data_IF_881492253386
#
_entry.id   IF_881492253386
#
_cell.length_a   1.000
_cell.length_b   1.000
_cell.length_c   1.000
_cell.angle_alpha   90.00
_cell.angle_beta   90.00
_cell.angle_gamma   90.00
#
_symmetry.space_group_name_H-M   'P 1'
#
loop_
_entity.id
_entity.type
_entity.pdbx_description
1 polymer ?
#
# COMPACT_ATOMS: atom_id res chain seq x y z
N UNK A 1 -25.50 3.93 -5.01
CA UNK A 1 -25.83 4.10 -3.43
C UNK A 1 -25.97 5.62 -3.11
N UNK A 2 -25.84 6.22 -2.20
CA UNK A 2 -26.45 7.64 -1.84
C UNK A 2 -24.43 8.39 -1.57
N UNK A 3 -24.26 9.44 -2.53
CA UNK A 3 -23.26 9.92 -1.24
C UNK A 3 -22.43 9.90 -0.20
N UNK A 4 -23.69 10.11 0.68
CA UNK A 4 -23.21 10.31 1.86
C UNK A 4 -22.95 9.21 2.54
N UNK A 5 -23.47 7.60 1.79
CA UNK A 5 -23.25 6.49 2.27
C UNK A 5 -21.77 5.62 1.90
N UNK A 6 -21.26 6.01 0.80
CA UNK A 6 -19.63 6.14 0.51
C UNK A 6 -18.96 7.12 1.47
N UNK A 7 -19.19 7.69 1.33
CA UNK A 7 -18.20 8.62 2.31
C UNK A 7 -17.75 7.77 3.72
N UNK A 8 -19.12 7.80 4.62
CA UNK A 8 -18.56 6.86 5.42
C UNK A 8 -18.53 5.64 5.85
N UNK A 9 -18.49 4.68 4.20
CA UNK A 9 -17.94 3.57 4.44
C UNK A 9 -16.22 3.82 4.11
N UNK A 10 -16.01 5.01 3.59
CA UNK A 10 -14.53 5.20 3.89
C UNK A 10 -13.70 6.36 4.40
N UNK A 11 -14.79 6.42 5.63
CA UNK A 11 -13.68 7.15 6.38
C UNK A 11 -13.77 5.93 7.61
N UNK A 12 -14.38 5.02 7.89
CA UNK A 12 -14.46 4.11 8.55
C UNK A 12 -13.38 2.91 8.76
N UNK A 13 -12.81 2.52 7.78
CA UNK A 13 -11.46 1.85 7.40
C UNK A 13 -10.31 2.68 7.27
N UNK A 14 -10.17 3.58 8.15
CA UNK A 14 -9.45 4.35 7.89
C UNK A 14 -8.09 4.26 9.32
N UNK A 15 -7.05 4.91 9.59
CA UNK A 15 -6.00 4.79 10.83
C UNK A 15 -6.69 5.42 11.11
N UNK A 16 -7.21 6.54 11.31
CA UNK A 16 -7.62 7.74 12.37
C UNK A 16 -8.43 7.25 13.18
N UNK A 17 -9.57 6.48 12.51
CA UNK A 17 -11.22 5.91 13.37
C UNK A 17 -10.33 5.00 14.14
N UNK A 18 -9.38 4.05 13.52
CA UNK A 18 -9.60 3.09 14.80
C UNK A 18 -8.00 3.32 15.73
N UNK A 19 -7.23 4.39 15.44
CA UNK A 19 -6.81 4.81 16.41
C UNK A 19 -7.41 5.74 17.37
N UNK A 20 -8.44 6.24 17.07
CA UNK A 20 -9.63 6.94 17.95
C UNK A 20 -10.09 6.16 19.04
N UNK A 21 -10.63 5.09 18.18
CA UNK A 21 -11.43 3.66 18.78
C UNK A 21 -10.73 3.43 19.94
N UNK A 22 -9.23 3.05 19.71
CA UNK A 22 -8.64 2.29 20.85
C UNK A 22 -7.85 2.93 21.46
N UNK A 23 -7.46 4.86 21.54
CA UNK A 23 -7.17 5.11 22.17
C UNK A 23 -7.60 6.17 23.36
N UNK A 24 -9.10 6.61 22.76
CA UNK A 24 -10.09 7.81 22.79
C UNK A 24 -10.96 6.84 23.23
N UNK A 25 -11.48 5.34 23.16
CA UNK A 25 -12.65 4.35 23.44
C UNK A 25 -13.78 5.15 22.12
N UNK A 26 -13.91 6.13 21.80
CA UNK A 26 -15.19 6.15 20.89
C UNK A 26 -14.59 6.82 19.57
N UNK A 27 -15.28 6.67 18.27
CA UNK A 27 -14.75 7.14 17.01
C UNK A 27 -16.24 7.85 16.53
N UNK A 28 -16.98 9.30 15.90
CA UNK A 28 -18.38 9.38 15.33
C UNK A 28 -18.30 8.80 14.18
N UNK A 29 -17.07 8.53 13.34
CA UNK A 29 -17.15 7.82 12.05
C UNK A 29 -17.63 5.72 12.55
N UNK A 30 -16.90 5.78 13.49
CA UNK A 30 -17.30 4.44 13.85
C UNK A 30 -18.67 4.06 13.91
N UNK A 31 -19.04 5.18 15.00
CA UNK A 31 -20.80 4.84 15.70
C UNK A 31 -21.16 4.64 14.61
N UNK A 32 -21.04 5.99 13.83
CA UNK A 32 -22.26 6.76 12.49
C UNK A 32 -22.31 5.18 12.04
N UNK A 33 -21.23 4.65 11.43
CA UNK A 33 -21.77 3.47 10.68
C UNK A 33 -21.86 2.44 10.97
N UNK A 34 -21.49 1.95 12.60
CA UNK A 34 -22.19 1.14 13.49
C UNK A 34 -24.03 0.89 13.24
N UNK A 35 -24.31 2.25 13.70
CA UNK A 35 -25.85 2.48 14.02
C UNK A 35 -26.67 2.62 12.22
N UNK A 36 -26.13 2.71 11.26
CA UNK A 36 -26.25 2.85 9.56
C UNK A 36 -26.22 1.72 9.26
N UNK A 37 -25.47 0.60 9.81
CA UNK A 37 -25.17 -0.80 8.60
C UNK A 37 -25.51 -1.78 9.65
N UNK A 38 -25.37 -1.98 10.84
CA UNK A 38 -25.25 -3.35 11.73
C UNK A 38 -27.05 -3.18 12.21
N UNK A 39 -27.23 -4.57 11.90
CA UNK A 39 -28.77 -4.06 12.61
C UNK A 39 -28.35 -5.03 14.02
N UNK A 40 -29.06 -4.46 14.90
CA UNK A 40 -29.07 -4.72 16.35
C UNK A 40 -27.43 -5.01 16.96
N UNK A 41 -27.09 -3.85 17.00
CA UNK A 41 -25.40 -3.97 17.39
C UNK A 41 -25.25 -4.48 18.94
N UNK A 42 -25.96 -4.33 19.87
CA UNK A 42 -25.61 -4.55 21.30
C UNK A 42 -25.69 -6.15 21.41
N UNK A 43 -26.07 -6.53 20.69
CA UNK A 43 -26.36 -8.37 20.72
C UNK A 43 -24.68 -8.72 20.00
N UNK A 44 -23.43 -7.90 19.26
CA UNK A 44 -22.91 -8.00 18.81
C UNK A 44 -21.25 -7.33 19.19
N UNK A 45 -20.55 -8.67 19.03
CA UNK A 45 -19.10 -7.63 19.17
C UNK A 45 -18.43 -6.81 18.36
N UNK A 46 -17.46 -5.95 18.54
CA UNK A 46 -17.03 -5.28 17.28
C UNK A 46 -16.15 -5.78 16.34
N UNK A 47 -16.07 -6.79 16.81
CA UNK A 47 -14.92 -7.62 15.44
C UNK A 47 -16.08 -8.02 14.59
N UNK A 48 -17.72 -9.09 15.01
CA UNK A 48 -18.78 -9.20 14.15
C UNK A 48 -19.29 -7.66 13.46
N UNK A 49 -19.37 -7.21 14.36
CA UNK A 49 -20.03 -5.07 13.44
C UNK A 49 -18.94 -5.24 12.51
N UNK A 50 -17.51 -5.05 12.68
CA UNK A 50 -16.48 -4.58 11.85
C UNK A 50 -16.71 -5.84 9.92
N UNK A 51 -16.79 -7.51 10.41
CA UNK A 51 -16.74 -7.88 9.74
C UNK A 51 -17.94 -7.88 8.60
N UNK A 52 -19.33 -7.93 9.09
CA UNK A 52 -20.38 -7.58 8.53
C UNK A 52 -20.13 -5.93 8.02
N UNK A 53 -19.73 -5.17 7.90
CA UNK A 53 -19.33 -3.94 7.37
C UNK A 53 -18.36 -4.24 6.12
N UNK A 54 -17.55 -5.04 6.35
CA UNK A 54 -16.58 -5.05 4.99
C UNK A 54 -17.15 -6.24 4.06
N UNK A 55 -18.09 -7.12 4.82
CA UNK A 55 -18.80 -7.92 3.90
C UNK A 55 -19.98 -7.06 2.99
N UNK A 56 -20.42 -5.80 3.17
CA UNK A 56 -21.05 -4.80 3.10
C UNK A 56 -20.05 -4.49 1.75
N UNK A 57 -19.08 -3.84 2.10
CA UNK A 57 -17.88 -3.64 1.05
C UNK A 57 -17.75 -4.45 0.10
N UNK A 58 -17.35 -5.66 0.09
CA UNK A 58 -16.96 -6.66 -0.58
C UNK A 58 -18.29 -6.92 -1.35
N UNK A 59 -19.86 -6.76 -0.91
CA UNK A 59 -20.37 -7.01 -2.40
C UNK A 59 -21.14 -5.89 -3.05
N UNK A 60 -21.23 -4.69 -1.85
CA UNK A 60 -22.23 -3.67 -2.39
C UNK A 60 -21.43 -2.14 -3.14
N UNK A 61 -19.87 -2.19 -2.48
CA UNK A 61 -18.93 -0.92 -2.69
C UNK A 61 -17.60 -1.53 -2.59
N UNK A 62 -16.55 -2.16 -3.11
CA UNK A 62 -15.21 -2.32 -3.24
C UNK A 62 -14.94 -1.19 -3.17
N UNK A 63 -14.36 -0.57 -2.13
CA UNK A 63 -14.04 0.82 -2.44
C UNK A 63 -12.02 0.50 -2.03
N UNK A 64 -11.49 1.79 -2.23
CA UNK A 64 -9.77 1.33 -2.46
C UNK A 64 -9.34 0.75 -1.24
N UNK A 65 -10.10 0.39 0.01
CA UNK A 65 -9.37 0.13 1.02
C UNK A 65 -9.75 -1.50 1.06
N UNK A 66 -10.81 -1.60 0.39
CA UNK A 66 -11.13 -3.23 -0.07
C UNK A 66 -9.98 -3.72 -0.45
N UNK A 67 -9.86 -2.85 -1.86
CA UNK A 67 -8.89 -3.49 -2.95
C UNK A 67 -7.33 -3.28 -2.24
N UNK A 68 -7.11 -2.32 -1.56
CA UNK A 68 -5.74 -2.48 -0.27
C UNK A 68 -5.78 -3.71 0.69
N UNK A 69 -6.49 -4.02 1.32
CA UNK A 69 -6.59 -4.55 2.25
C UNK A 69 -6.69 -6.35 1.08
N UNK A 70 -7.82 -6.59 0.38
CA UNK A 70 -7.66 -7.81 -0.48
C UNK A 70 -5.81 -7.82 -1.37
N UNK A 71 -5.58 -6.84 -1.59
CA UNK A 71 -4.10 -7.28 -2.24
C UNK A 71 -2.94 -7.32 -1.16
N UNK A 72 -2.97 -6.92 0.40
CA UNK A 72 -2.31 -7.09 1.23
C UNK A 72 -2.30 -8.40 1.85
N UNK A 73 -4.06 -8.92 2.09
CA UNK A 73 -4.16 -10.51 2.07
C UNK A 73 -3.40 -11.95 1.51
N UNK A 74 -4.10 -10.88 0.15
CA UNK A 74 -4.26 -12.21 -0.67
C UNK A 74 -2.43 -11.91 -1.54
N UNK A 75 -1.57 -11.05 -1.45
CA UNK A 75 -0.38 -11.67 -2.23
C UNK A 75 0.53 -11.26 -1.21
N UNK A 76 0.50 -10.24 -0.17
CA UNK A 76 1.66 -10.59 1.22
C UNK A 76 1.34 -12.17 1.63
N UNK A 77 0.14 -12.61 2.72
CA UNK A 77 -0.30 -12.93 3.50
C UNK A 77 -0.72 -14.86 2.73
N UNK A 78 -0.79 -14.57 1.77
CA UNK A 78 -1.37 -16.01 1.05
C UNK A 78 -0.31 -16.19 0.12
N UNK A 79 0.08 -15.58 -0.86
CA UNK A 79 1.08 -16.10 -1.71
C UNK A 79 2.91 -16.09 -1.12
N UNK A 80 2.75 -14.60 -0.45
CA UNK A 80 3.82 -14.22 0.52
C UNK A 80 4.32 -14.74 1.62
N UNK A 81 5.34 -14.00 2.79
CA UNK A 81 5.66 -14.22 4.04
C UNK A 81 5.89 -13.01 4.62
N UNK A 82 5.21 -12.15 5.64
CA UNK A 82 5.91 -10.73 6.26
C UNK A 82 7.17 -11.22 6.53
N UNK A 83 7.78 -12.25 7.02
CA UNK A 83 9.02 -12.17 7.12
C UNK A 83 10.06 -12.26 6.41
N UNK A 84 9.36 -12.19 4.89
CA UNK A 84 10.18 -12.07 3.79
C UNK A 84 10.21 -11.15 2.55
N UNK A 85 9.54 -10.63 2.64
CA UNK A 85 8.26 -9.71 1.71
C UNK A 85 7.90 -8.88 2.68
N UNK A 86 8.15 -7.37 1.87
CA UNK A 86 7.69 -5.42 2.82
C UNK A 86 6.83 -5.23 2.01
N UNK A 87 5.26 -4.97 2.26
CA UNK A 87 4.79 -4.26 1.72
C UNK A 87 4.74 -2.60 2.36
N UNK A 88 4.53 -1.93 1.38
CA UNK A 88 4.74 -0.28 1.16
C UNK A 88 3.35 0.54 0.67
N UNK A 89 2.71 1.69 1.24
CA UNK A 89 1.22 2.25 0.79
C UNK A 89 1.45 3.41 0.61
N UNK A 90 1.22 4.33 -0.25
CA UNK A 90 1.55 5.87 -0.60
C UNK A 90 2.67 6.15 -0.38
N UNK A 91 3.67 5.72 -1.15
CA UNK A 91 4.65 6.27 -1.60
C UNK A 91 4.37 7.23 -3.20
N UNK A 92 5.10 8.19 -2.70
CA UNK A 92 5.29 9.30 -3.40
C UNK A 92 6.29 8.82 -4.48
N UNK A 93 5.84 8.77 -5.97
CA UNK A 93 6.68 8.94 -6.90
C UNK A 93 6.41 9.76 -8.07
N UNK A 94 7.94 10.59 -8.17
CA UNK A 94 7.67 11.94 -9.22
C UNK A 94 6.00 12.92 -9.23
N UNK A 95 5.56 12.99 -9.98
CA UNK A 95 4.41 13.92 -9.64
C UNK A 95 3.43 13.06 -9.19
N UNK A 96 3.44 11.41 -8.85
CA UNK A 96 2.05 10.24 -8.91
C UNK A 96 2.65 10.04 -7.45
N UNK A 97 1.42 9.18 -6.58
CA UNK A 97 1.53 8.18 -5.37
C UNK A 97 1.25 7.05 -5.68
N UNK A 98 2.36 6.03 -5.59
CA UNK A 98 2.16 4.30 -5.33
C UNK A 98 1.45 4.08 -4.43
N UNK A 99 -0.05 3.76 -4.82
CA UNK A 99 -0.92 3.01 -3.95
C UNK A 99 -0.37 1.95 -3.20
N UNK A 100 0.45 0.65 -3.76
CA UNK A 100 0.71 -0.32 -3.27
C UNK A 100 2.02 -1.06 -3.59
N UNK A 101 2.77 -1.12 -2.48
CA UNK A 101 3.91 -1.72 -3.67
C UNK A 101 4.56 -2.74 -2.55
N UNK A 102 4.83 -4.03 -3.55
CA UNK A 102 5.24 -5.21 -2.98
C UNK A 102 6.69 -5.46 -2.86
N UNK A 103 7.55 -5.51 -2.16
CA UNK A 103 8.65 -5.97 -2.00
C UNK A 103 9.61 -7.43 -1.96
N UNK A 104 9.85 -8.39 -2.85
CA UNK A 104 10.03 -9.50 -2.61
C UNK A 104 11.23 -10.16 -3.38
N UNK A 105 12.58 -9.86 -3.52
CA UNK A 105 13.49 -9.85 -4.44
C UNK A 105 13.27 -9.22 -6.08
N UNK A 106 12.12 -8.64 -6.02
CA UNK A 106 11.32 -7.69 -6.97
C UNK A 106 10.48 -6.80 -6.27
N UNK A 107 10.47 -5.48 -6.71
CA UNK A 107 9.78 -4.45 -6.65
C UNK A 107 8.23 -4.25 -7.51
N UNK A 108 7.26 -4.53 -7.02
CA UNK A 108 6.14 -4.03 -8.02
C UNK A 108 4.80 -3.32 -7.68
N UNK A 109 4.99 -2.42 -7.95
CA UNK A 109 4.07 -1.35 -7.83
C UNK A 109 2.46 -1.87 -8.64
N UNK A 110 1.29 -1.66 -7.63
CA UNK A 110 0.40 -1.56 -7.69
C UNK A 110 -0.79 -0.50 -7.56
N UNK A 111 -0.65 0.06 -9.13
CA UNK A 111 -1.91 1.09 -9.15
C UNK A 111 -3.47 0.59 -8.73
N UNK A 112 -4.41 1.24 -7.63
CA UNK A 112 -5.17 1.00 -7.99
C UNK A 112 -6.41 1.64 -8.94
N UNK A 113 -7.41 0.96 -9.52
CA UNK A 113 -8.50 1.54 -10.33
C UNK A 113 -9.45 1.09 -10.12
N UNK A 114 -10.56 1.61 -8.81
CA UNK A 114 -11.98 1.25 -8.22
C UNK A 114 -12.41 1.02 -10.01
N UNK A 115 -13.96 0.56 -9.51
CA UNK A 115 -15.57 0.81 -10.63
C UNK A 115 -15.72 2.21 -10.63
N UNK A 116 -15.16 3.11 -10.25
CA UNK A 116 -15.96 4.66 -9.97
C UNK A 116 -14.64 5.36 -10.60
N UNK A 117 -13.56 4.91 -10.92
CA UNK A 117 -12.47 5.63 -10.99
C UNK A 117 -12.66 6.04 -12.97
N UNK A 118 -11.46 6.98 -13.01
CA UNK A 118 -11.09 7.37 -14.37
C UNK A 118 -10.12 7.55 -14.83
N UNK A 119 -9.69 7.33 -16.18
CA UNK A 119 -8.44 6.83 -16.75
C UNK A 119 -7.39 8.19 -16.90
N UNK A 120 -7.79 9.22 -16.51
CA UNK A 120 -7.14 9.77 -17.48
C UNK A 120 -5.70 10.56 -17.25
N UNK A 121 -5.75 10.39 -15.74
CA UNK A 121 -4.20 10.69 -15.09
C UNK A 121 -3.63 8.90 -15.01
N UNK A 122 -3.60 7.84 -15.35
CA UNK A 122 -3.27 6.73 -15.27
C UNK A 122 -2.11 6.77 -16.22
N UNK A 123 -1.86 7.09 -17.16
CA UNK A 123 -0.56 7.18 -18.05
C UNK A 123 0.51 7.78 -17.29
N UNK A 124 0.50 8.97 -17.18
CA UNK A 124 1.57 9.65 -15.73
C UNK A 124 1.68 9.54 -14.98
N UNK A 125 0.50 8.55 -14.26
CA UNK A 125 0.97 7.98 -13.31
C UNK A 125 1.94 6.30 -13.32
N UNK A 126 1.36 5.65 -14.08
CA UNK A 126 2.63 4.42 -14.90
C UNK A 126 4.08 5.04 -15.16
N UNK A 127 3.87 6.10 -15.88
CA UNK A 127 4.96 6.72 -16.36
C UNK A 127 6.16 7.12 -15.11
N UNK A 128 5.45 7.55 -13.94
CA UNK A 128 6.58 8.42 -13.16
C UNK A 128 6.57 7.10 -11.81
N UNK A 129 6.10 6.00 -12.43
CA UNK A 129 6.28 4.87 -11.46
C UNK A 129 7.18 3.93 -12.40
N UNK A 130 7.43 3.82 -13.69
CA UNK A 130 8.88 3.22 -14.15
C UNK A 130 10.07 4.15 -13.85
N UNK A 131 9.93 4.92 -13.50
CA UNK A 131 11.04 6.27 -13.08
C UNK A 131 11.99 5.75 -11.84
N UNK A 132 11.09 4.58 -10.52
CA UNK A 132 11.41 4.26 -10.06
C UNK A 132 11.62 2.80 -10.02
N UNK A 133 11.04 2.04 -10.23
CA UNK A 133 10.48 0.74 -10.08
C UNK A 133 10.20 0.12 -11.53
N UNK A 134 10.69 -1.17 -12.05
CA UNK A 134 10.80 -2.23 -13.06
C UNK A 134 9.91 -2.70 -13.18
N UNK A 135 8.65 -2.62 -12.49
CA UNK A 135 7.50 -3.41 -12.73
C UNK A 135 6.21 -2.67 -11.96
N UNK A 136 4.97 -2.86 -12.89
CA UNK A 136 3.79 -2.11 -12.84
C UNK A 136 2.77 -2.83 -13.04
N UNK A 137 1.89 -2.73 -12.32
CA UNK A 137 0.51 -3.64 -12.04
C UNK A 137 -0.68 -2.36 -12.11
N UNK A 138 -1.75 -2.31 -12.97
CA UNK A 138 -3.14 -1.81 -12.54
C UNK A 138 -4.12 -2.73 -12.45
N UNK A 139 -3.72 -2.71 -11.01
CA UNK A 139 -5.49 -3.23 -10.27
C UNK A 139 -6.64 -2.48 -10.66
N UNK A 140 -7.46 -3.45 -11.36
CA UNK A 140 -9.02 -2.76 -11.31
C UNK A 140 -10.06 -3.64 -11.07
N UNK A 141 -11.28 -3.32 -11.32
CA UNK A 141 -12.82 -3.88 -11.78
C UNK A 141 -12.66 -4.69 -12.95
N UNK A 142 -13.86 -5.53 -12.13
CA UNK A 142 -14.38 -6.52 -13.87
C UNK A 142 -14.75 -5.73 -15.34
N UNK A 143 -15.42 -4.96 -14.68
CA UNK A 143 -16.19 -3.47 -15.14
C UNK A 143 -15.33 -2.80 -16.27
N UNK A 144 -13.97 -2.26 -15.78
CA UNK A 144 -13.51 -1.53 -16.06
C UNK A 144 -12.34 -2.55 -16.99
N UNK A 145 -12.23 -3.62 -17.14
CA UNK A 145 -10.98 -4.16 -17.40
C UNK A 145 -10.66 -3.91 -18.96
N UNK A 146 -11.81 -3.76 -20.10
CA UNK A 146 -11.70 -3.97 -21.29
C UNK A 146 -11.16 -2.61 -22.00
N UNK A 147 -11.57 -1.65 -21.05
CA UNK A 147 -10.91 -0.24 -20.96
C UNK A 147 -9.37 -0.07 -20.85
N UNK A 148 -8.64 -0.70 -19.65
CA UNK A 148 -7.56 -0.94 -19.03
C UNK A 148 -6.85 -1.91 -19.98
N UNK A 149 -7.23 -2.91 -20.63
CA UNK A 149 -6.83 -3.64 -21.23
C UNK A 149 -6.32 -3.20 -22.83
N UNK A 150 -7.29 -2.27 -23.75
CA UNK A 150 -7.03 -1.78 -24.91
C UNK A 150 -5.95 -0.86 -24.08
N UNK A 151 -5.91 -0.12 -23.19
CA UNK A 151 -4.97 1.45 -22.84
C UNK A 151 -3.94 0.74 -22.51
N UNK A 152 -3.75 -0.63 -22.16
CA UNK A 152 -2.03 -0.69 -21.45
C UNK A 152 -1.68 -2.28 -22.55
N UNK A 153 -2.58 -2.12 -23.86
CA UNK A 153 -2.07 -3.52 -24.53
C UNK A 153 -0.60 -3.50 -25.14
N UNK A 154 0.08 -2.45 -25.45
CA UNK A 154 1.12 -2.11 -25.95
C UNK A 154 2.48 -2.12 -24.87
N UNK A 155 2.10 -2.15 -23.17
CA UNK A 155 2.90 -1.68 -22.62
C UNK A 155 3.31 -2.94 -21.30
N UNK A 156 4.45 -2.66 -20.93
CA UNK A 156 5.19 -3.67 -19.94
C UNK A 156 4.50 -3.99 -18.98
N UNK A 157 3.27 -2.81 -18.78
CA UNK A 157 2.53 -3.44 -17.50
C UNK A 157 1.40 -4.28 -17.54
N UNK A 158 1.25 -5.17 -16.26
CA UNK A 158 0.30 -5.83 -15.85
C UNK A 158 -0.88 -5.86 -15.47
N UNK A 159 -1.62 -6.36 -15.72
CA UNK A 159 -3.25 -6.25 -15.33
C UNK A 159 -4.01 -7.24 -14.40
N UNK A 160 -3.79 -7.17 -13.23
CA UNK A 160 -4.65 -7.53 -12.35
C UNK A 160 -5.82 -7.38 -12.00
N UNK A 161 -7.48 -8.28 -12.42
CA UNK A 161 -8.68 -8.00 -11.47
C UNK A 161 -8.89 -8.15 -10.36
N UNK A 162 -10.05 -7.68 -9.56
CA UNK A 162 -10.04 -7.58 -8.44
C UNK A 162 -11.54 -8.04 -8.56
N UNK A 163 -11.98 -9.40 -8.59
CA UNK A 163 -13.44 -9.73 -9.02
C UNK A 163 -14.85 -9.25 -7.71
N UNK A 164 -15.92 -9.30 -8.41
CA UNK A 164 -17.38 -9.44 -7.33
C UNK A 164 -16.99 -10.01 -5.92
N UNK A 165 -16.42 -11.13 -5.99
CA UNK A 165 -16.14 -12.26 -5.67
C UNK A 165 -15.02 -11.91 -4.00
N UNK A 166 -13.98 -11.05 -4.94
CA UNK A 166 -12.69 -10.59 -3.53
C UNK A 166 -11.45 -11.64 -4.19
N UNK A 167 -11.41 -12.02 -5.33
CA UNK A 167 -10.75 -12.54 -5.78
C UNK A 167 -9.42 -11.87 -6.39
N UNK A 168 -8.32 -12.10 -6.74
CA UNK A 168 -7.32 -11.64 -7.87
C UNK A 168 -7.04 -12.47 -8.70
N UNK A 169 -7.12 -12.03 -10.16
CA UNK A 169 -7.07 -12.61 -11.19
C UNK A 169 -5.65 -12.20 -12.29
N UNK A 170 -4.87 -12.51 -12.28
CA UNK A 170 -3.54 -11.72 -13.13
C UNK A 170 -4.68 -12.25 -14.63
N UNK A 171 -4.42 -10.43 -15.07
CA UNK A 171 -4.66 -11.25 -16.68
C UNK A 171 -3.89 -10.44 -17.80
N UNK A 172 -3.18 -10.21 -17.54
CA UNK A 172 -1.59 -9.54 -17.97
C UNK A 172 -0.24 -9.69 -16.65
N UNK A 173 0.73 -10.61 -17.09
CA UNK A 173 1.80 -10.35 -16.21
C UNK A 173 2.50 -9.14 -16.67
N UNK A 174 2.84 -8.23 -15.43
CA UNK A 174 4.32 -6.95 -15.80
C UNK A 174 5.78 -8.09 -15.97
N UNK A 175 5.96 -7.37 -17.21
CA UNK A 175 7.60 -7.32 -17.45
C UNK A 175 8.18 -6.27 -17.01
N UNK A 176 9.35 -6.70 -16.84
CA UNK A 176 10.20 -6.12 -16.25
C UNK A 176 11.31 -5.21 -17.53
N UNK A 177 10.91 -3.62 -16.80
CA UNK A 177 11.20 -2.42 -17.56
C UNK A 177 11.89 -1.71 -16.87
N UNK A 178 13.29 -1.63 -17.37
CA UNK A 178 14.29 -0.30 -16.39
C UNK A 178 14.52 0.87 -17.06
N UNK A 179 14.23 0.89 -18.27
CA UNK A 179 15.20 1.95 -19.56
C UNK A 179 14.15 3.57 -18.94
N UNK A 180 13.38 3.37 -18.09
CA UNK A 180 12.87 4.86 -17.28
C UNK A 180 13.51 5.02 -16.26
N UNK A 181 14.15 3.84 -15.70
CA UNK A 181 14.82 4.07 -14.28
C UNK A 181 15.47 5.41 -14.12
N UNK A 182 15.48 6.26 -12.98
CA UNK A 182 15.69 7.60 -12.88
C UNK A 182 16.67 7.70 -11.34
N UNK A 183 17.67 7.49 -11.35
CA UNK A 183 18.69 7.66 -10.08
C UNK A 183 18.23 8.61 -9.09
N UNK A 184 17.55 9.97 -9.82
CA UNK A 184 17.49 11.17 -9.15
C UNK A 184 15.57 10.97 -8.93
N UNK A 185 14.80 10.38 -8.95
CA UNK A 185 13.93 9.91 -8.60
C UNK A 185 13.70 9.28 -8.03
N UNK A 186 14.34 7.73 -7.58
CA UNK A 186 14.89 7.15 -7.04
C UNK A 186 15.66 7.70 -5.49
N UNK A 187 16.54 8.68 -5.75
CA UNK A 187 16.85 9.02 -4.48
C UNK A 187 15.97 9.96 -3.76
N UNK A 188 15.19 10.74 -3.86
CA UNK A 188 14.30 11.36 -3.28
C UNK A 188 13.55 10.73 -3.22
N UNK A 189 12.73 9.33 -3.36
CA UNK A 189 12.63 8.06 -2.60
C UNK A 189 12.78 7.94 -1.49
N UNK A 190 13.81 8.07 -1.28
CA UNK A 190 14.72 7.34 0.09
C UNK A 190 14.72 8.16 1.46
N UNK A 191 14.62 8.02 2.58
CA UNK A 191 14.82 8.67 3.71
C UNK A 191 15.87 8.87 3.66
N UNK A 192 16.79 9.98 4.32
CA UNK A 192 17.87 10.52 5.11
C UNK A 192 18.64 9.68 5.81
N UNK A 193 18.28 8.70 6.59
CA UNK A 193 19.20 7.68 7.01
C UNK A 193 19.16 6.02 6.13
N UNK A 194 18.36 6.36 4.97
CA UNK A 194 18.42 5.01 4.03
C UNK A 194 19.72 5.18 2.64
N UNK A 195 19.61 6.29 2.12
CA UNK A 195 21.01 7.09 1.42
C UNK A 195 21.75 6.99 2.03
N UNK A 196 21.88 7.86 3.22
CA UNK A 196 23.04 7.39 3.72
C UNK A 196 24.17 6.24 4.30
N UNK A 197 23.22 5.46 4.55
CA UNK A 197 23.67 3.51 4.54
C UNK A 197 24.38 3.01 3.60
N UNK A 198 22.96 3.55 1.90
CA UNK A 198 23.64 3.08 0.46
C UNK A 198 25.05 3.95 0.67
N UNK A 199 25.29 5.02 0.51
CA UNK A 199 26.45 5.68 0.43
C UNK A 199 27.74 4.90 1.42
N UNK A 200 27.78 4.85 2.78
CA UNK A 200 28.67 4.41 3.43
C UNK A 200 28.72 3.11 3.00
N UNK A 201 27.64 2.18 3.03
CA UNK A 201 27.93 0.47 2.00
C UNK A 201 28.61 1.11 0.98
N UNK A 202 28.52 1.48 0.02
CA UNK A 202 29.42 1.46 -1.49
C UNK A 202 30.60 2.00 -1.22
N UNK A 203 30.96 3.90 -0.72
CA UNK A 203 32.09 4.33 -0.65
C UNK A 203 32.40 4.42 0.68
N UNK A 204 31.98 3.95 1.29
CA UNK A 204 32.87 3.77 2.83
C UNK A 204 32.55 5.18 3.84
N UNK A 205 32.22 6.06 3.20
CA UNK A 205 31.86 7.48 3.76
C UNK A 205 30.63 8.09 3.26
N UNK A 206 30.77 9.25 4.19
CA UNK A 206 29.67 9.93 3.54
C UNK A 206 30.26 12.00 3.10
N UNK A 207 29.54 12.38 2.43
CA UNK A 207 30.29 13.92 2.03
C UNK A 207 30.43 15.06 2.90
N UNK A 208 31.37 15.17 3.44
CA UNK A 208 32.27 16.03 4.32
C UNK A 208 31.96 17.99 3.99
N UNK A 209 30.89 17.81 4.18
CA UNK A 209 30.38 19.51 3.56
C UNK A 209 29.28 19.91 4.52
N UNK A 210 29.02 20.95 4.46
CA UNK A 210 27.95 21.86 4.99
C UNK A 210 26.46 20.99 5.04
N UNK A 211 25.90 21.54 6.28
CA UNK A 211 24.79 20.88 6.03
C UNK A 211 23.69 21.66 4.70
N UNK A 212 23.55 22.63 4.23
CA UNK A 212 22.74 22.99 3.19
C UNK A 212 23.41 22.36 1.62
N UNK A 213 24.49 22.03 1.59
CA UNK A 213 25.19 21.56 0.38
C UNK A 213 24.66 19.62 0.66
N UNK A 214 24.89 19.48 1.94
CA UNK A 214 24.67 17.32 2.06
C UNK A 214 23.53 17.32 1.63
N UNK A 215 22.54 17.54 0.79
CA UNK A 215 21.60 16.39 0.49
C UNK A 215 22.27 16.72 -1.08
N UNK A 216 22.68 17.78 -1.50
CA UNK A 216 22.54 17.82 -3.05
C UNK A 216 24.09 16.91 -3.30
N UNK A 217 25.33 16.79 -2.40
CA UNK A 217 26.63 15.83 -2.17
C UNK A 217 25.99 14.32 -2.11
N UNK A 218 25.16 14.32 -1.35
CA UNK A 218 24.57 12.49 -1.27
C UNK A 218 23.90 12.65 -2.59
N UNK A 219 22.99 13.38 -3.26
CA UNK A 219 22.67 12.65 -4.65
C UNK A 219 22.96 12.86 -5.25
N UNK A 220 24.51 13.28 -5.20
CA UNK A 220 25.42 13.22 -6.75
C UNK A 220 26.52 11.69 -6.50
N UNK A 221 26.66 11.72 -5.05
CA UNK A 221 27.36 10.54 -4.94
C UNK A 221 26.24 9.17 -5.35
N UNK A 222 25.00 9.49 -5.25
CA UNK A 222 24.00 8.39 -5.56
C UNK A 222 23.56 8.48 -7.02
N UNK A 223 23.86 9.31 -7.18
CA UNK A 223 23.86 9.29 -9.35
C UNK A 223 24.69 9.09 -9.71
N UNK A 224 26.27 9.37 -9.20
CA UNK A 224 27.45 8.27 -9.47
C UNK A 224 27.38 6.74 -10.07
N UNK A 225 26.63 6.18 -9.24
CA UNK A 225 26.63 4.83 -8.76
C UNK A 225 25.86 3.92 -10.11
N UNK A 226 26.68 2.77 -10.96
CA UNK A 226 25.78 2.37 -11.83
C UNK A 226 24.53 1.78 -11.69
N UNK A 227 23.24 2.41 -12.46
CA UNK A 227 21.95 2.27 -12.51
C UNK A 227 21.54 0.68 -12.11
N UNK A 228 22.35 -0.13 -12.40
CA UNK A 228 21.62 -1.63 -11.67
C UNK A 228 22.32 -1.47 -10.04
N UNK A 229 23.33 -1.30 -9.99
CA UNK A 229 23.84 -0.90 -7.86
C UNK A 229 22.85 -0.18 -7.65
N UNK A 230 22.43 1.05 -8.14
CA UNK A 230 21.92 2.26 -7.55
C UNK A 230 20.29 1.57 -7.13
N UNK A 231 19.80 1.03 -8.11
CA UNK A 231 18.27 0.40 -8.05
C UNK A 231 18.79 -1.12 -6.81
N UNK A 232 19.06 -1.81 -7.30
CA UNK A 232 19.25 -3.06 -6.03
C UNK A 232 19.37 -2.69 -4.53
N UNK A 233 20.14 -1.62 -4.55
CA UNK A 233 20.58 -1.02 -3.46
C UNK A 233 19.32 -0.08 -2.25
N UNK A 234 18.67 0.79 -3.75
CA UNK A 234 17.46 1.11 -3.33
C UNK A 234 16.32 0.51 -3.46
N UNK A 235 15.76 -0.72 -3.64
CA UNK A 235 14.78 -1.67 -3.54
C UNK A 235 15.29 -2.39 -2.11
N UNK A 236 16.15 -2.37 -1.53
CA UNK A 236 17.14 -3.16 -0.85
C UNK A 236 16.87 -2.28 0.57
N UNK A 237 17.15 -0.87 0.71
CA UNK A 237 16.91 0.74 1.34
C UNK A 237 15.17 -0.31 1.59
N UNK A 238 14.19 -0.18 0.78
CA UNK A 238 12.84 -0.13 0.81
C UNK A 238 12.40 -1.21 1.73
N UNK A 239 12.70 -2.81 0.93
CA UNK A 239 12.50 -3.50 1.49
C UNK A 239 12.79 -3.41 3.24
N UNK A 240 13.73 -2.72 3.64
CA UNK A 240 13.71 -2.41 4.90
C UNK A 240 12.96 -1.31 5.95
N UNK A 241 12.13 -0.64 5.38
CA UNK A 241 11.03 0.01 6.43
C UNK A 241 9.97 -0.62 7.05
N UNK A 242 9.49 -2.11 6.72
CA UNK A 242 8.12 -2.60 7.58
C UNK A 242 8.98 -3.36 8.65
N UNK A 243 8.46 -3.27 9.90
CA UNK A 243 8.62 -3.81 10.88
C UNK A 243 7.54 -4.12 11.78
N UNK A 244 7.20 -5.56 11.47
CA UNK A 244 5.37 -6.28 12.23
C UNK A 244 5.76 -6.93 13.39
N UNK A 245 5.16 -7.33 14.38
CA UNK A 245 5.64 -7.98 15.14
C UNK A 245 4.53 -9.85 14.13
N UNK A 246 5.20 -9.98 13.58
CA UNK A 246 4.49 -11.34 12.97
C UNK A 246 3.29 -12.77 13.47
N UNK A 247 4.08 -12.57 14.53
CA UNK A 247 3.08 -13.38 15.56
C UNK A 247 1.57 -12.55 16.32
N UNK A 248 1.95 -11.31 16.58
CA UNK A 248 0.50 -11.02 17.02
C UNK A 248 0.06 -10.59 15.76
N UNK A 249 0.55 -10.08 14.27
CA UNK A 249 -0.42 -9.55 13.32
C UNK A 249 -0.81 -11.06 12.47
N UNK A 250 -0.57 -12.23 13.10
CA UNK A 250 -1.05 -13.07 12.50
C UNK A 250 -2.34 -13.14 13.18
N UNK A 251 -2.49 -13.09 14.84
CA UNK A 251 -4.25 -12.74 15.31
C UNK A 251 -5.43 -11.83 14.66
N UNK A 252 -4.67 -10.84 13.84
CA UNK A 252 -5.63 -9.72 13.22
C UNK A 252 -6.59 -10.26 12.33
N UNK A 253 -7.95 -9.63 12.46
CA UNK A 253 -8.74 -9.61 11.41
C UNK A 253 -8.52 -9.84 9.59
N UNK A 254 -9.25 -10.88 9.14
CA UNK A 254 -8.50 -10.30 7.39
C UNK A 254 -9.05 -8.78 6.83
N UNK A 255 -10.08 -8.38 7.72
CA UNK A 255 -10.85 -6.85 7.61
C UNK A 255 -10.19 -5.72 8.24
N UNK A 256 -8.96 -6.29 9.16
CA UNK A 256 -8.19 -4.95 9.35
C UNK A 256 -6.64 -5.07 9.45
N UNK A 257 -6.04 -6.56 8.57
CA UNK A 257 -5.08 -6.30 8.22
C UNK A 257 -4.19 -5.32 8.04
N UNK A 258 -4.86 -5.13 6.68
CA UNK A 258 -3.86 -3.49 5.78
C UNK A 258 -3.99 -2.14 7.06
N UNK A 259 -4.55 -1.68 7.92
CA UNK A 259 -4.56 -0.96 8.32
C UNK A 259 -3.88 -1.60 9.42
N UNK A 260 -3.70 -2.63 10.26
CA UNK A 260 -2.43 -2.77 11.20
C UNK A 260 -1.00 -3.00 10.38
N UNK A 261 -1.23 -3.51 10.06
CA UNK A 261 0.36 -3.47 8.98
C UNK A 261 0.97 -2.33 9.13
N UNK A 262 0.48 -1.15 8.94
CA UNK A 262 1.01 0.48 8.35
C UNK A 262 0.80 1.12 9.81
N UNK A 263 0.08 0.89 10.71
CA UNK A 263 -0.10 1.30 12.23
C UNK A 263 1.13 1.70 12.83
N UNK A 264 2.48 0.89 13.11
CA UNK A 264 3.23 0.25 13.57
C UNK A 264 3.13 0.26 14.92
N UNK A 265 2.30 -0.57 14.91
CA UNK A 265 1.70 -1.08 16.78
C UNK A 265 2.68 -1.85 17.40
N UNK A 266 2.79 -1.75 18.40
CA UNK A 266 3.84 -2.09 19.49
C UNK A 266 2.79 -3.31 20.37
N UNK A 267 3.45 -4.26 20.75
CA UNK A 267 2.56 -5.59 21.38
C UNK A 267 1.29 -4.60 22.50
N UNK A 268 1.61 -3.81 22.93
CA UNK A 268 0.10 -2.98 23.83
C UNK A 268 -1.33 -2.37 23.17
N UNK A 269 -0.54 -2.19 21.79
CA UNK A 269 -1.31 -1.79 20.83
C UNK A 269 -2.44 -3.06 20.39
N UNK A 270 -1.55 -4.22 20.05
CA UNK A 270 -2.34 -5.57 19.78
C UNK A 270 -3.43 -6.23 20.68
N UNK A 271 -2.77 -5.64 22.08
CA UNK A 271 -3.55 -6.61 23.30
C UNK A 271 -5.14 -5.07 23.45
N UNK A 272 -4.96 -3.82 22.70
CA UNK A 272 -5.80 -3.01 23.09
C UNK A 272 -6.87 -3.27 22.25
N UNK A 273 -6.27 -3.48 21.00
CA UNK A 273 -6.97 -3.81 19.60
C UNK A 273 -7.55 -5.64 19.93
N UNK A 274 -7.32 -6.20 20.32
CA UNK A 274 -7.93 -7.81 20.63
C UNK A 274 -9.26 -7.20 21.78
N UNK A 275 -8.87 -6.39 22.99
CA UNK A 275 -9.66 -6.01 23.69
C UNK A 275 -10.44 -5.37 23.43
N UNK A 276 -10.65 -4.44 22.64
CA UNK A 276 -11.73 -4.05 21.81
C UNK A 276 -12.64 -4.73 20.48
N UNK A 277 -12.39 -5.04 19.71
CA UNK A 277 -12.60 -6.68 19.12
C UNK A 277 -13.89 -7.58 19.67
N UNK A 278 -13.33 -7.65 20.97
CA UNK A 278 -13.96 -8.55 21.75
C UNK A 278 -15.56 -8.13 22.79
N UNK A 279 -15.24 -7.18 22.93
CA UNK A 279 -16.23 -5.82 23.44
C UNK A 279 -17.05 -5.90 22.16
#
# INVERSE_FOLDING_TARGET
>A
MDNANSILLNRFFTRNTFKQVIDDGESPAYIAAIRRYIVDPAEKTNGECISEIYQYLKKEYQNEYFYKNTLLNKLLLGIHSPRTTTALTEVPVGNSKADFILINGKAVVYEIKTALDNFDRLDGQIEDYYKAFSRVVVVTSEKNFDSVQQKLQNSPTGICLLTKKGTLSVRKEPIEYGDMLSKTIMFKILRKNEYEQILLKHFGLLPDVSQFEYYRECQAMFESLPTDIAYQMFVQALKSRAKIDVVEYSKIPYELKFLIYFSNYKKSDYAKLCRFLST
#
